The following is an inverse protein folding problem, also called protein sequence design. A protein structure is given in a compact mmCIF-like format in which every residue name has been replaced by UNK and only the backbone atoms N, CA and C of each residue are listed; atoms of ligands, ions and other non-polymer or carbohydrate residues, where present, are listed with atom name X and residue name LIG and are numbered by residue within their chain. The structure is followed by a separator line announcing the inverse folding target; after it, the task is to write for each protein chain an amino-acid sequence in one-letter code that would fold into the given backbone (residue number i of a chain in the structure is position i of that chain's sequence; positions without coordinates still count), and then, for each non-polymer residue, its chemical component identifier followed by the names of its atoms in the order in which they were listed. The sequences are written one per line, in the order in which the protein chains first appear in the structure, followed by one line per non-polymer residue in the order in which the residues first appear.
data_IF_187815809305
#
_entry.id   IF_187815809305
#
_cell.length_a   1.000
_cell.length_b   1.000
_cell.length_c   1.000
_cell.angle_alpha   90.00
_cell.angle_beta   90.00
_cell.angle_gamma   90.00
#
_symmetry.space_group_name_H-M   'P 1'
#
loop_
_entity.id
_entity.type
_entity.pdbx_description
1 polymer ?
#
# COMPACT_ATOMS: atom_id res chain seq x y z
N UNK A 1 1.07 -4.27 13.30
CA UNK A 1 -0.24 -4.91 12.82
C UNK A 1 -0.32 -6.36 14.09
N UNK A 2 0.81 -6.99 14.50
CA UNK A 2 0.52 -8.38 15.39
C UNK A 2 -0.46 -9.36 14.28
N UNK A 3 0.17 -11.04 14.74
CA UNK A 3 -0.34 -11.62 13.56
C UNK A 3 -1.95 -11.93 13.37
N UNK A 4 -2.82 -11.67 14.55
CA UNK A 4 -4.20 -11.80 14.29
C UNK A 4 -4.54 -10.84 13.64
N UNK A 5 -4.16 -9.24 13.98
CA UNK A 5 -5.07 -8.27 12.64
C UNK A 5 -4.06 -8.84 11.51
N UNK A 6 -3.25 -8.42 11.17
CA UNK A 6 -2.50 -9.30 9.81
C UNK A 6 -3.75 -10.23 8.98
N UNK A 7 -3.50 -11.18 9.82
CA UNK A 7 -4.73 -12.40 9.48
C UNK A 7 -6.27 -11.56 9.35
N UNK A 8 -6.51 -10.69 9.97
CA UNK A 8 -8.17 -9.70 9.78
C UNK A 8 -7.73 -9.42 7.91
N UNK A 9 -6.83 -8.06 7.98
CA UNK A 9 -6.46 -7.48 7.17
C UNK A 9 -6.41 -8.54 5.85
N UNK A 10 -5.70 -9.09 5.82
CA UNK A 10 -5.31 -10.46 4.48
C UNK A 10 -7.18 -10.86 4.19
N UNK A 11 -7.86 -10.72 4.96
CA UNK A 11 -9.17 -11.61 4.88
C UNK A 11 -10.32 -10.38 4.56
N UNK A 12 -9.91 -8.55 4.02
CA UNK A 12 -10.43 -7.98 4.18
C UNK A 12 -11.12 -7.88 2.94
N UNK A 13 -12.42 -7.74 2.86
CA UNK A 13 -12.48 -7.82 0.76
C UNK A 13 -12.35 -6.62 0.05
N UNK A 14 -11.69 -6.63 -1.47
CA UNK A 14 -11.34 -5.12 -2.28
C UNK A 14 -12.61 -4.71 -2.84
N UNK A 15 -13.33 -3.46 -2.61
CA UNK A 15 -14.03 -3.56 -3.76
C UNK A 15 -12.85 -2.47 -4.60
N UNK A 16 -13.19 -2.70 -5.94
CA UNK A 16 -12.21 -1.87 -6.82
C UNK A 16 -13.67 -2.13 -8.27
N UNK A 17 -13.89 -0.71 -8.66
CA UNK A 17 -14.11 -0.26 -10.36
C UNK A 17 -14.28 -1.34 -10.98
N UNK A 18 -15.26 -2.60 -11.62
CA UNK A 18 -14.85 -2.97 -12.63
C UNK A 18 -14.66 -3.04 -13.47
N UNK A 19 -14.48 -1.83 -14.06
CA UNK A 19 -13.31 -1.54 -14.88
C UNK A 19 -12.24 -1.57 -15.13
N UNK A 20 -11.34 -1.66 -14.07
CA UNK A 20 -10.25 -1.74 -13.24
C UNK A 20 -9.58 -2.93 -12.08
N UNK A 21 -8.44 -3.42 -12.75
CA UNK A 21 -7.90 -4.43 -12.48
C UNK A 21 -6.25 -4.03 -11.76
N UNK A 22 -6.12 -4.92 -10.36
CA UNK A 22 -4.67 -4.91 -9.98
C UNK A 22 -3.64 -6.22 -10.19
N UNK A 23 -2.86 -6.27 -11.27
CA UNK A 23 -2.17 -7.19 -11.83
C UNK A 23 -0.78 -7.33 -11.29
N UNK A 24 0.44 -8.33 -10.92
CA UNK A 24 1.51 -7.59 -10.53
C UNK A 24 2.02 -7.32 -11.78
N UNK A 25 3.24 -6.82 -11.37
CA UNK A 25 3.69 -5.56 -12.29
C UNK A 25 4.33 -6.56 -13.55
N UNK A 26 4.91 -6.46 -14.66
CA UNK A 26 5.17 -6.80 -16.20
C UNK A 26 6.71 -5.64 -16.22
N UNK A 27 7.76 -5.61 -16.00
CA UNK A 27 9.03 -5.09 -16.03
C UNK A 27 8.86 -4.96 -17.64
N UNK A 28 8.75 -6.17 -18.63
CA UNK A 28 9.69 -6.27 -19.71
C UNK A 28 8.67 -5.54 -20.65
N UNK A 29 7.25 -5.61 -20.32
CA UNK A 29 6.30 -5.51 -21.23
C UNK A 29 5.69 -4.05 -20.77
N UNK A 30 5.26 -3.81 -19.57
CA UNK A 30 5.13 -2.71 -19.13
C UNK A 30 5.89 -1.06 -19.21
N UNK A 31 6.61 -1.28 -20.06
CA UNK A 31 7.94 0.08 -20.42
C UNK A 31 7.94 0.83 -19.85
N UNK A 32 8.90 0.44 -18.45
CA UNK A 32 9.22 1.02 -17.23
C UNK A 32 10.44 1.04 -17.90
N UNK A 33 10.95 2.72 -17.44
CA UNK A 33 12.23 2.81 -17.98
C UNK A 33 13.20 2.38 -17.02
N UNK A 34 14.18 2.07 -17.40
CA UNK A 34 15.31 0.86 -16.88
C UNK A 34 15.61 1.45 -15.16
N UNK A 35 15.62 2.62 -14.79
CA UNK A 35 16.14 2.68 -13.85
C UNK A 35 14.86 2.57 -12.42
N UNK A 36 13.88 2.50 -12.69
CA UNK A 36 12.39 2.32 -11.96
C UNK A 36 12.28 0.44 -11.88
N UNK A 37 12.81 -0.40 -12.36
CA UNK A 37 12.83 -1.67 -12.68
C UNK A 37 13.39 -2.36 -11.59
N UNK A 38 14.76 -1.63 -11.08
CA UNK A 38 15.15 -2.27 -9.25
C UNK A 38 14.30 -1.85 -8.20
N UNK A 39 13.35 -0.83 -8.29
CA UNK A 39 12.12 -0.78 -7.22
C UNK A 39 11.55 -1.75 -7.57
N UNK A 40 11.01 -2.37 -8.46
CA UNK A 40 9.89 -3.24 -8.56
C UNK A 40 10.35 -4.56 -8.21
N UNK A 41 11.36 -4.93 -8.57
CA UNK A 41 12.20 -6.06 -7.93
C UNK A 41 12.60 -6.22 -6.66
N UNK A 42 12.43 -5.01 -6.04
CA UNK A 42 13.31 -4.56 -4.17
C UNK A 42 11.11 -4.51 -3.19
N UNK A 43 10.51 -3.65 -4.26
CA UNK A 43 9.53 -3.42 -2.89
C UNK A 43 7.63 -4.15 -3.74
N UNK A 44 7.14 -4.27 -2.69
CA UNK A 44 5.77 -4.97 -3.04
C UNK A 44 5.14 -3.65 -4.12
N UNK A 45 4.65 -4.13 -5.45
CA UNK A 45 4.24 -3.33 -6.51
C UNK A 45 3.22 -3.87 -7.08
N UNK A 46 2.32 -3.12 -7.50
CA UNK A 46 1.29 -3.17 -8.50
C UNK A 46 0.62 -2.76 -9.30
N UNK A 47 0.53 -3.12 -11.02
CA UNK A 47 0.10 -2.48 -11.76
C UNK A 47 -2.07 -2.51 -11.62
N UNK A 48 -2.23 -1.05 -12.03
CA UNK A 48 -3.42 -0.86 -12.28
C UNK A 48 -3.60 -0.99 -13.86
N UNK A 49 -5.00 -1.42 -13.94
CA UNK A 49 -5.52 -1.48 -15.39
C UNK A 49 -6.73 -0.98 -15.47
N UNK A 50 -6.55 -0.62 -16.66
CA UNK A 50 -8.41 -0.87 -17.41
C UNK A 50 -8.26 -1.73 -18.43
N UNK A 51 -8.71 -2.52 -18.72
CA UNK A 51 -8.53 -3.98 -19.56
C UNK A 51 -7.28 -4.10 -19.41
N UNK A 52 -6.66 -3.71 -21.05
CA UNK A 52 -5.62 -4.30 -21.08
C UNK A 52 -4.34 -3.31 -21.03
N UNK A 53 -4.84 -1.74 -20.94
CA UNK A 53 -4.17 -0.54 -20.34
C UNK A 53 -3.63 -0.23 -19.39
N UNK A 54 -2.31 -0.48 -19.19
CA UNK A 54 -1.66 0.37 -18.12
C UNK A 54 -2.04 1.79 -17.94
N UNK A 55 -2.75 1.82 -16.73
CA UNK A 55 -3.61 3.18 -15.94
C UNK A 55 -1.93 3.60 -14.99
N UNK A 56 -1.30 2.85 -13.86
CA UNK A 56 -0.32 3.29 -13.42
C UNK A 56 0.58 1.99 -12.56
N UNK A 57 1.50 2.38 -12.26
CA UNK A 57 2.20 1.45 -11.00
C UNK A 57 2.30 1.95 -9.92
N UNK A 58 2.05 1.12 -8.89
CA UNK A 58 1.96 1.74 -7.58
C UNK A 58 2.58 0.84 -6.51
N UNK A 59 3.91 1.20 -5.89
CA UNK A 59 5.16 0.88 -5.08
C UNK A 59 4.44 1.20 -3.55
N UNK A 60 4.76 0.45 -2.56
CA UNK A 60 5.32 0.90 -1.05
C UNK A 60 6.36 0.90 -1.05
N UNK A 61 7.17 1.71 -0.19
CA UNK A 61 8.58 1.34 0.41
C UNK A 61 8.78 0.94 1.62
N UNK A 62 9.48 0.82 1.76
CA UNK A 62 10.25 0.41 3.71
C UNK A 62 9.65 0.91 4.00
N UNK A 63 8.94 2.47 3.82
CA UNK A 63 8.43 3.50 5.51
C UNK A 63 7.13 3.13 5.23
N UNK A 64 6.37 2.81 4.05
CA UNK A 64 5.19 2.66 4.17
C UNK A 64 4.41 3.69 3.34
N UNK A 65 5.67 4.43 2.37
CA UNK A 65 5.22 6.08 1.46
C UNK A 65 4.75 4.66 0.06
N UNK A 66 3.63 5.43 -0.48
CA UNK A 66 3.23 5.18 -1.71
C UNK A 66 4.20 5.97 -2.78
N UNK A 67 4.54 5.24 -3.66
CA UNK A 67 5.33 5.87 -4.62
C UNK A 67 4.43 5.26 -6.20
N UNK A 68 4.20 6.12 -6.83
CA UNK A 68 3.69 6.35 -7.98
C UNK A 68 4.36 6.46 -9.20
N UNK A 69 4.04 5.74 -10.20
CA UNK A 69 4.79 5.93 -11.37
C UNK A 69 4.32 6.93 -12.28
N UNK A 70 5.42 7.90 -12.86
CA UNK A 70 5.09 9.45 -13.69
C UNK A 70 4.15 9.07 -14.57
N UNK A 71 3.41 7.74 -14.94
CA UNK A 71 1.84 8.06 -15.50
C UNK A 71 1.04 8.13 -15.27
N UNK A 72 0.60 10.08 -15.91
CA UNK A 72 -0.57 10.71 -15.44
C UNK A 72 -1.87 10.35 -15.75
N UNK A 73 -1.80 8.94 -16.45
CA UNK A 73 -3.26 8.77 -16.15
C UNK A 73 -3.71 8.72 -15.09
N UNK A 74 -3.85 8.39 -13.67
CA UNK A 74 -4.25 7.73 -12.30
C UNK A 74 -4.93 9.73 -12.08
N UNK A 75 -4.50 10.68 -12.43
CA UNK A 75 -4.53 11.83 -12.21
C UNK A 75 -5.75 12.26 -13.30
N UNK A 76 -5.97 11.89 -14.33
CA UNK A 76 -6.92 11.69 -15.25
C UNK A 76 -8.17 11.58 -14.30
N UNK A 77 -8.32 10.75 -13.65
CA UNK A 77 -9.76 9.73 -13.02
C UNK A 77 -10.24 10.45 -12.32
N UNK A 78 -11.82 10.32 -12.35
CA UNK A 78 -12.53 11.76 -11.41
C UNK A 78 -11.91 11.41 -10.14
N UNK A 79 -12.43 11.92 -8.86
CA UNK A 79 -12.07 11.64 -7.57
C UNK A 79 -12.52 10.80 -7.11
N UNK A 80 -13.88 10.28 -7.32
CA UNK A 80 -14.47 9.33 -6.58
C UNK A 80 -13.53 8.00 -7.22
N UNK A 81 -13.66 7.66 -8.31
CA UNK A 81 -13.05 6.34 -8.85
C UNK A 81 -11.44 6.66 -8.24
N UNK A 82 -10.94 7.44 -8.35
CA UNK A 82 -9.63 7.18 -7.69
C UNK A 82 -9.70 7.47 -6.54
N UNK A 83 -10.79 8.13 -5.68
CA UNK A 83 -10.51 7.50 -3.97
C UNK A 83 -10.81 5.65 -3.82
N UNK A 84 -11.32 5.17 -4.52
CA UNK A 84 -11.93 3.27 -4.58
C UNK A 84 -10.67 3.39 -4.92
N UNK A 85 -9.74 3.63 -5.90
CA UNK A 85 -8.89 2.48 -6.63
C UNK A 85 -7.62 3.00 -5.65
N UNK A 86 -7.39 4.11 -5.37
CA UNK A 86 -6.32 3.94 -4.75
C UNK A 86 -6.65 3.57 -2.73
N UNK A 87 -7.61 3.53 -2.41
CA UNK A 87 -8.19 2.52 -1.39
C UNK A 87 -7.94 0.88 -1.47
N UNK A 88 -8.26 0.41 -3.05
CA UNK A 88 -7.90 -1.10 -3.23
C UNK A 88 -6.60 -1.22 -3.81
N UNK A 89 -5.56 -0.19 -4.04
CA UNK A 89 -4.02 -0.68 -4.34
C UNK A 89 -3.51 -0.43 -2.55
N UNK A 90 -3.78 0.45 -2.11
CA UNK A 90 -3.90 0.44 -0.47
C UNK A 90 -3.75 -1.02 0.58
N UNK A 91 -5.05 -1.51 0.27
CA UNK A 91 -5.32 -2.63 0.70
C UNK A 91 -4.59 -3.95 0.28
N UNK A 92 -4.68 -4.05 -1.37
CA UNK A 92 -4.18 -5.07 -1.90
C UNK A 92 -2.56 -5.22 -1.74
N UNK A 93 -2.01 -4.18 -1.88
CA UNK A 93 -0.33 -3.76 -1.30
C UNK A 93 0.25 -4.55 -0.24
N UNK A 94 -0.69 -4.22 0.88
CA UNK A 94 -0.43 -4.45 2.06
C UNK A 94 -0.50 -6.01 2.35
N UNK A 95 -1.84 -6.81 1.59
CA UNK A 95 -2.22 -8.33 1.68
C UNK A 95 -1.04 -8.78 1.22
N UNK A 96 -0.81 -8.27 -0.33
CA UNK A 96 0.44 -8.77 -0.61
C UNK A 96 1.98 -9.15 0.34
N UNK A 97 2.08 -7.98 0.70
CA UNK A 97 3.51 -7.27 1.19
C UNK A 97 3.16 -7.92 3.02
N UNK A 98 1.93 -8.57 3.48
CA UNK A 98 1.79 -9.41 4.62
C UNK A 98 2.19 -10.81 4.35
N UNK A 99 1.19 -11.19 2.99
CA UNK A 99 1.71 -12.70 2.65
C UNK A 99 3.18 -13.41 2.25
N UNK A 100 3.98 -12.21 1.35
CA UNK A 100 5.23 -12.39 0.93
C UNK A 100 6.13 -12.59 2.36
N UNK A 101 5.59 -12.36 3.30
CA UNK A 101 6.43 -11.99 4.87
C UNK A 101 7.68 -11.16 4.64
N UNK A 102 7.07 -9.89 3.17
CA UNK A 102 7.94 -8.77 3.28
C UNK A 102 7.93 -7.74 4.12
N UNK A 103 6.89 -7.60 4.84
CA UNK A 103 6.50 -6.75 5.60
C UNK A 103 7.86 -6.01 6.86
N UNK A 104 8.39 -5.26 6.38
CA UNK A 104 9.28 -4.70 7.51
C UNK A 104 8.79 -3.82 7.96
N UNK A 105 9.85 -3.53 9.32
CA UNK A 105 8.78 -2.76 10.50
C UNK A 105 8.91 -1.27 10.12
N UNK A 106 7.15 -0.93 9.68
CA UNK A 106 6.99 0.26 9.45
C UNK A 106 6.73 1.32 10.89
N UNK A 107 7.80 2.04 11.15
CA UNK A 107 7.04 3.34 12.38
C UNK A 107 7.01 4.56 11.81
N UNK A 108 5.73 4.67 11.59
CA UNK A 108 4.69 5.58 10.96
C UNK A 108 5.00 6.51 12.43
N UNK A 109 6.02 7.33 12.32
CA UNK A 109 5.68 8.88 13.60
C UNK A 109 4.63 9.88 12.94
N UNK A 110 3.64 9.64 13.60
CA UNK A 110 2.31 10.31 13.44
C UNK A 110 2.32 11.31 14.09
N UNK A 111 2.83 12.78 13.19
CA UNK A 111 2.97 14.42 13.89
C UNK A 111 1.57 15.07 14.15
N UNK A 112 0.83 14.42 13.15
CA UNK A 112 -0.56 15.10 12.65
C UNK A 112 -1.54 15.08 14.04
N UNK A 113 -2.50 15.82 14.36
CA UNK A 113 -3.61 15.46 15.44
C UNK A 113 -4.42 14.36 14.33
N UNK A 114 -4.78 14.63 13.24
CA UNK A 114 -5.36 14.21 11.84
C UNK A 114 -5.10 12.85 11.98
N UNK A 115 -4.31 12.41 11.59
CA UNK A 115 -3.20 11.08 11.15
C UNK A 115 -3.43 10.48 13.15
N UNK A 116 -3.28 11.02 13.72
CA UNK A 116 -3.95 10.14 15.45
C UNK A 116 -5.08 9.75 15.08
N UNK A 117 -5.54 10.49 14.91
CA UNK A 117 -7.26 10.16 14.96
C UNK A 117 -7.38 9.42 13.95
N UNK A 118 -7.34 8.85 12.76
CA UNK A 118 -7.65 8.24 12.11
C UNK A 118 -6.52 7.13 11.96
N UNK A 119 -5.32 6.36 12.67
CA UNK A 119 -4.97 5.44 13.01
C UNK A 119 -5.50 4.83 14.36
N UNK A 120 -6.03 6.05 15.53
CA UNK A 120 -6.16 5.80 16.58
C UNK A 120 -7.50 4.94 16.79
N UNK A 121 -8.75 4.92 15.65
CA UNK A 121 -9.92 4.47 15.34
C UNK A 121 -9.51 3.39 14.31
N UNK A 122 -8.37 3.05 13.94
CA UNK A 122 -8.45 1.57 13.05
C UNK A 122 -7.92 0.56 13.70
N UNK A 123 -8.82 -0.47 13.58
CA UNK A 123 -8.50 -1.79 13.76
C UNK A 123 -7.27 -2.74 12.84
N UNK A 124 -6.86 -2.32 11.69
CA UNK A 124 -5.63 -2.65 11.26
C UNK A 124 -3.97 -2.31 11.92
N UNK A 125 -4.29 -1.43 13.36
CA UNK A 125 -2.56 -1.19 13.68
C UNK A 125 -2.84 -1.43 15.46
N UNK A 126 -1.25 -1.77 15.36
CA UNK A 126 -1.21 -1.93 16.89
C UNK A 126 -0.52 -0.53 17.61
N UNK A 127 -1.88 0.05 18.31
CA UNK A 127 -1.09 1.21 18.55
C UNK A 127 0.04 0.97 20.20
N UNK A 128 1.15 1.92 19.90
CA UNK A 128 2.24 1.74 20.84
C UNK A 128 2.50 3.57 21.00
N UNK A 129 2.67 3.29 22.12
CA UNK A 129 3.20 4.94 22.51
C UNK A 129 4.93 4.76 22.43
N UNK A 130 5.70 6.00 22.44
CA UNK A 130 6.88 6.28 22.41
C UNK A 130 7.38 6.66 23.82
N UNK A 131 8.66 7.06 24.26
CA UNK A 131 9.23 7.54 25.87
C UNK A 131 8.53 8.77 25.86
N UNK A 132 7.67 9.58 25.05
CA UNK A 132 7.20 10.53 24.99
C UNK A 132 5.49 10.63 25.39
N UNK A 133 5.44 9.33 25.36
CA UNK A 133 3.51 9.03 25.26
C UNK A 133 2.85 9.61 24.01
N UNK A 134 3.66 9.74 22.56
CA UNK A 134 3.04 9.86 21.36
C UNK A 134 2.91 8.59 20.75
N UNK A 135 1.44 8.59 20.12
CA UNK A 135 1.51 7.10 19.38
C UNK A 135 2.69 6.77 18.45
N UNK A 136 2.85 5.78 18.30
CA UNK A 136 4.02 5.34 17.48
C UNK A 136 3.03 3.82 17.24
N UNK A 137 3.33 3.55 15.94
CA UNK A 137 2.85 1.97 15.38
C UNK A 137 4.06 1.26 14.86
N UNK A 138 4.50 -0.29 15.90
CA UNK A 138 5.22 -1.00 15.48
C UNK A 138 4.90 -2.19 15.05
N UNK A 139 5.05 -3.46 14.27
CA UNK A 139 4.66 -4.56 14.78
C UNK A 139 5.98 -5.85 14.57
N UNK A 140 5.95 -6.51 15.33
CA UNK A 140 6.82 -7.47 16.05
C UNK A 140 7.20 -8.53 14.37
N UNK A 141 8.30 -8.90 13.84
CA UNK A 141 9.29 -10.39 14.41
C UNK A 141 9.68 -11.03 15.37
N UNK A 142 9.54 -11.46 16.25
CA UNK A 142 10.20 -12.44 16.70
C UNK A 142 11.05 -13.35 16.28
N UNK A 143 12.44 -12.93 16.33
CA UNK A 143 13.51 -14.11 15.96
C UNK A 143 13.05 -14.97 17.23
#
# INVERSE_FOLDING_TARGET
MNKEQQKKFCEKEVELPSEYRLDDVRPDSDDIGGRHRIWYECWPCMALRRGDELIDIVCVNSDGGYWHSDLPKLSELSKEVRKAVTSAIFIRIWQKWISEQLCPLQRIYVKKEKGINYYSRSESWTRLEDADRKPIIVDNIRR
#
